data_IF_103410138065
#
_entry.id   IF_103410138065
#
_cell.length_a   1.000
_cell.length_b   1.000
_cell.length_c   1.000
_cell.angle_alpha   90.00
_cell.angle_beta   90.00
_cell.angle_gamma   90.00
#
_symmetry.space_group_name_H-M   'P 1'
#
loop_
_entity.id
_entity.type
_entity.pdbx_description
1 polymer ?
#
# COMPACT_ATOMS: atom_id res chain seq x y z
N UNK A 1 11.20 -13.35 -16.46
CA UNK A 1 11.24 -13.74 -15.01
C UNK A 1 10.18 -13.69 -14.44
N UNK A 2 8.90 -12.79 -15.01
CA UNK A 2 7.61 -12.89 -14.39
C UNK A 2 7.12 -14.61 -13.65
N UNK A 3 7.17 -15.47 -14.89
CA UNK A 3 6.61 -16.65 -14.79
C UNK A 3 7.15 -17.52 -13.50
N UNK A 4 8.46 -17.37 -13.06
CA UNK A 4 9.08 -17.96 -11.82
C UNK A 4 8.17 -18.02 -10.60
N UNK A 5 6.96 -16.33 -10.56
CA UNK A 5 6.47 -16.00 -9.52
C UNK A 5 5.05 -17.61 -9.33
N UNK A 6 4.59 -17.96 -10.37
CA UNK A 6 3.31 -18.77 -10.32
C UNK A 6 4.19 -20.54 -9.93
N UNK A 7 4.98 -20.57 -10.12
CA UNK A 7 5.94 -21.74 -9.63
C UNK A 7 5.79 -21.58 -7.75
N UNK A 8 6.08 -20.12 -7.71
CA UNK A 8 6.19 -19.96 -6.18
C UNK A 8 5.12 -19.72 -5.44
N UNK A 9 4.82 -20.71 -4.34
CA UNK A 9 3.66 -20.87 -3.19
C UNK A 9 3.58 -19.35 -2.61
N UNK A 10 4.43 -19.02 -2.07
CA UNK A 10 4.82 -17.86 -1.23
C UNK A 10 4.02 -16.52 -1.96
N UNK A 11 4.45 -16.81 -2.89
CA UNK A 11 3.83 -15.31 -4.06
C UNK A 11 2.33 -15.09 -3.82
N UNK A 12 1.58 -16.75 -3.25
CA UNK A 12 0.00 -16.66 -3.29
C UNK A 12 -0.55 -16.39 -1.88
N UNK A 13 -0.09 -16.44 -1.14
CA UNK A 13 -0.10 -16.54 0.55
C UNK A 13 -0.84 -15.05 0.81
N UNK A 14 -1.93 -14.75 1.49
CA UNK A 14 -2.22 -13.84 2.28
C UNK A 14 -0.82 -13.68 3.51
N UNK A 15 -0.40 -12.19 3.41
CA UNK A 15 0.13 -12.38 5.02
C UNK A 15 -0.45 -10.81 5.66
N UNK A 16 -1.39 -10.51 5.37
CA UNK A 16 -2.44 -9.89 5.68
C UNK A 16 -2.18 -9.44 7.57
N UNK A 17 -2.71 -11.02 8.31
CA UNK A 17 -2.46 -11.30 9.63
C UNK A 17 -1.11 -11.23 10.29
N UNK A 18 -0.20 -10.96 9.62
CA UNK A 18 1.02 -10.19 9.84
C UNK A 18 1.54 -8.57 10.78
N UNK A 19 0.41 -7.62 9.74
CA UNK A 19 0.20 -6.70 10.34
C UNK A 19 -0.59 -6.70 11.29
N UNK A 20 -1.01 -6.94 12.32
CA UNK A 20 -1.72 -7.15 13.10
C UNK A 20 -0.61 -6.66 14.56
N UNK A 21 0.71 -7.34 14.14
CA UNK A 21 1.55 -7.40 15.14
C UNK A 21 2.72 -6.55 15.34
N UNK A 22 2.62 -5.71 13.85
CA UNK A 22 3.28 -4.11 13.71
C UNK A 22 2.39 -2.88 14.44
N UNK A 23 3.26 -2.72 15.91
CA UNK A 23 2.47 -1.69 16.61
C UNK A 23 2.95 -0.11 16.20
N UNK A 24 4.11 0.17 15.67
CA UNK A 24 4.48 1.48 15.00
C UNK A 24 3.19 2.11 14.35
N UNK A 25 3.44 3.60 14.27
CA UNK A 25 2.90 4.47 13.20
C UNK A 25 3.08 3.45 11.88
N UNK A 26 2.34 3.27 11.30
CA UNK A 26 2.05 3.34 9.91
C UNK A 26 0.84 4.01 9.06
N UNK A 27 1.94 4.63 7.99
CA UNK A 27 1.30 5.47 7.07
C UNK A 27 0.70 4.16 5.23
N UNK A 28 -0.01 4.61 4.73
CA UNK A 28 -0.67 4.23 3.73
C UNK A 28 -1.01 4.60 2.70
N UNK A 29 -0.19 4.93 1.73
CA UNK A 29 -0.89 5.89 0.39
C UNK A 29 -1.20 4.98 -0.38
N UNK A 30 -2.30 5.14 -0.97
CA UNK A 30 -2.94 3.59 -1.84
C UNK A 30 -3.89 5.11 -3.05
N UNK A 31 -3.36 4.63 -4.51
CA UNK A 31 -4.51 5.30 -5.38
C UNK A 31 -5.90 4.31 -5.48
N UNK A 32 -6.61 5.74 -5.86
CA UNK A 32 -7.71 5.32 -5.75
C UNK A 32 -8.67 4.53 -7.21
N UNK A 33 -7.76 4.43 -8.38
CA UNK A 33 -7.70 3.63 -9.68
C UNK A 33 -6.74 2.76 -9.65
N UNK A 34 -6.09 2.22 -8.60
CA UNK A 34 -4.85 1.25 -8.82
C UNK A 34 -5.48 -0.44 -9.29
N UNK A 35 -5.76 -0.12 -10.39
CA UNK A 35 -6.37 -1.52 -10.30
C UNK A 35 -5.57 -2.75 -10.49
N UNK A 36 -3.96 -2.63 -10.57
CA UNK A 36 -2.84 -3.36 -10.75
C UNK A 36 -2.76 -4.07 -9.53
N UNK A 37 -2.69 -3.38 -8.50
CA UNK A 37 -2.91 -4.36 -7.34
C UNK A 37 -4.53 -4.01 -6.39
N UNK A 38 -5.71 -3.31 -6.69
CA UNK A 38 -7.04 -3.41 -6.44
C UNK A 38 -7.15 -2.45 -5.20
N UNK A 39 -7.90 -0.95 -5.94
CA UNK A 39 -8.10 0.21 -5.37
C UNK A 39 -8.29 -0.51 -3.66
N UNK A 40 -9.00 -1.42 -3.18
CA UNK A 40 -8.91 -1.70 -1.96
C UNK A 40 -8.55 -2.56 -1.33
N UNK A 41 -7.00 -2.97 -1.97
CA UNK A 41 -6.42 -3.92 -1.22
C UNK A 41 -5.76 -3.68 0.11
N UNK A 42 -5.57 -2.34 0.81
CA UNK A 42 -5.32 -1.85 1.24
C UNK A 42 -6.47 -1.97 2.45
N UNK A 43 -7.36 -2.37 2.63
CA UNK A 43 -8.78 -2.27 3.81
C UNK A 43 -8.56 -3.30 4.39
N UNK A 44 -7.52 -4.51 3.66
CA UNK A 44 -7.00 -5.40 4.31
C UNK A 44 -6.07 -5.51 5.50
N UNK A 45 -5.46 -4.34 5.35
CA UNK A 45 -3.98 -4.60 6.22
C UNK A 45 -4.68 -3.74 8.05
N UNK A 46 -4.29 -4.85 9.19
CA UNK A 46 -4.52 -4.82 9.69
C UNK A 46 -3.93 -4.04 10.92
N UNK A 47 -2.94 -3.46 10.50
CA UNK A 47 -2.10 -2.56 11.26
C UNK A 47 -2.90 -1.56 12.36
N UNK A 48 -2.44 -2.15 13.39
CA UNK A 48 -3.19 -1.22 15.17
C UNK A 48 -3.29 0.47 14.83
N UNK A 49 -2.38 0.50 14.43
CA UNK A 49 -1.69 2.46 14.07
C UNK A 49 -1.68 2.96 12.93
N UNK A 50 -2.53 2.43 12.13
CA UNK A 50 -2.64 3.13 10.60
C UNK A 50 -3.12 4.09 9.82
N UNK A 51 -2.87 5.07 9.48
CA UNK A 51 -2.95 6.19 8.53
C UNK A 51 -3.18 5.70 7.43
N UNK A 52 -4.43 6.12 6.84
CA UNK A 52 -4.64 5.31 4.78
C UNK A 52 -4.89 6.86 4.18
N UNK A 53 -4.17 7.05 3.22
CA UNK A 53 -4.47 8.27 2.30
C UNK A 53 -4.39 7.71 0.60
N UNK A 54 -6.05 7.65 0.64
CA UNK A 54 -6.31 7.81 -0.83
C UNK A 54 -6.10 8.83 -1.73
N UNK A 55 -5.56 8.64 -2.76
CA UNK A 55 -5.05 10.13 -3.01
C UNK A 55 -5.46 9.78 -4.75
N UNK A 56 -5.99 10.44 -5.90
CA UNK A 56 -6.42 10.54 -7.32
C UNK A 56 -5.16 9.62 -7.92
N UNK A 57 -5.37 8.80 -8.74
CA UNK A 57 -3.87 8.02 -9.49
C UNK A 57 -4.11 6.63 -9.83
N UNK A 58 -3.21 5.76 -10.43
CA UNK A 58 -3.27 4.56 -9.97
C UNK A 58 -2.05 3.60 -9.66
N UNK A 59 -1.32 3.34 -10.19
CA UNK A 59 -0.11 2.66 -9.71
C UNK A 59 1.12 3.33 -8.97
N UNK A 60 1.55 3.88 -9.95
CA UNK A 60 2.56 4.72 -10.15
C UNK A 60 2.32 6.23 -9.39
N UNK A 61 2.00 6.37 -8.10
CA UNK A 61 1.81 7.60 -7.19
C UNK A 61 2.51 9.05 -6.90
N UNK A 62 4.21 8.19 -7.14
CA UNK A 62 5.01 9.10 -7.11
C UNK A 62 5.18 9.52 -8.35
N UNK A 63 5.14 9.03 -9.05
CA UNK A 63 5.28 9.89 -10.79
C UNK A 63 3.96 11.13 -10.97
N UNK A 64 3.03 10.17 -10.78
CA UNK A 64 1.26 10.53 -11.09
C UNK A 64 1.08 12.21 -10.77
N UNK A 65 1.14 11.70 -9.12
CA UNK A 65 1.08 12.75 -8.78
C UNK A 65 1.87 13.24 -7.18
N UNK A 66 3.06 13.43 -7.69
CA UNK A 66 4.13 13.59 -7.17
C UNK A 66 4.39 14.56 -5.70
N UNK A 67 3.87 15.80 -6.32
CA UNK A 67 3.68 16.98 -4.90
C UNK A 67 2.77 16.56 -3.68
N UNK A 68 1.68 16.26 -3.80
CA UNK A 68 0.62 15.19 -3.06
C UNK A 68 1.05 14.02 -2.17
N UNK A 69 1.66 13.57 -3.01
CA UNK A 69 2.76 11.71 -2.11
C UNK A 69 3.70 12.40 -1.32
N UNK A 70 4.26 13.44 -1.73
CA UNK A 70 5.51 14.51 -0.89
C UNK A 70 4.81 14.91 0.30
N UNK A 71 3.81 15.40 -0.02
CA UNK A 71 3.41 16.28 1.33
C UNK A 71 2.89 15.13 2.12
N UNK A 72 2.30 14.43 1.74
CA UNK A 72 1.45 13.17 2.63
C UNK A 72 2.73 12.47 3.33
N UNK A 73 3.94 12.23 2.87
CA UNK A 73 4.73 11.57 3.39
C UNK A 73 5.61 12.50 4.56
N UNK A 74 5.41 13.91 4.35
CA UNK A 74 5.56 15.33 4.99
C UNK A 74 5.34 15.52 6.64
N UNK A 75 3.91 15.06 6.09
CA UNK A 75 3.13 15.47 7.25
C UNK A 75 3.06 14.48 8.32
N UNK A 76 3.47 13.14 7.78
CA UNK A 76 3.36 12.12 8.72
C UNK A 76 4.88 11.82 9.34
N UNK A 77 6.05 12.50 8.98
CA UNK A 77 7.29 11.68 9.59
C UNK A 77 7.88 13.32 9.93
N UNK A 78 6.96 14.80 10.16
CA UNK A 78 7.19 15.57 10.34
C UNK A 78 6.54 15.67 11.86
#
# INVERSE_FOLDING_TARGET
>A
MANQAFSNKEYFASYFYLTEKITVPVLIITGNEDYAIGPDHHKNFLFPNKKVRAIQGKHMLYLENNEEFKSIIQEFVG
#
